data_IF_207513670822
#
_entry.id   IF_207513670822
#
_cell.length_a   1.000
_cell.length_b   1.000
_cell.length_c   1.000
_cell.angle_alpha   90.00
_cell.angle_beta   90.00
_cell.angle_gamma   90.00
#
_symmetry.space_group_name_H-M   'P 1'
#
loop_
_entity.id
_entity.type
_entity.pdbx_description
1 polymer ?
#
# COMPACT_ATOMS: atom_id res chain seq x y z
N UNK A 1 -70.81 52.44 -9.88
CA UNK A 1 -70.08 53.15 -9.26
C UNK A 1 -68.52 52.48 -8.68
N UNK A 2 -67.50 53.01 -8.90
CA UNK A 2 -65.92 52.61 -8.58
C UNK A 2 -66.02 51.16 -8.33
N UNK A 3 -64.40 50.46 -9.04
CA UNK A 3 -63.49 49.81 -9.22
C UNK A 3 -62.87 49.56 -7.83
N UNK A 4 -62.38 48.25 -7.86
CA UNK A 4 -61.24 47.99 -6.84
C UNK A 4 -60.25 46.78 -7.53
N UNK A 5 -59.22 47.75 -8.16
CA UNK A 5 -58.09 46.74 -8.58
C UNK A 5 -57.07 46.95 -7.26
N UNK A 6 -56.36 45.52 -7.66
CA UNK A 6 -54.90 45.62 -6.65
C UNK A 6 -54.52 44.02 -6.88
N UNK A 7 -54.14 43.49 -7.64
CA UNK A 7 -52.40 43.70 -8.19
C UNK A 7 -52.03 42.68 -6.69
N UNK A 8 -52.05 41.00 -7.72
CA UNK A 8 -51.01 39.92 -7.43
C UNK A 8 -49.69 40.28 -8.49
N UNK A 9 -48.86 40.96 -7.67
CA UNK A 9 -47.70 40.88 -8.19
C UNK A 9 -46.66 39.36 -8.60
N UNK A 10 -47.25 39.13 -9.94
CA UNK A 10 -46.18 37.35 -10.21
C UNK A 10 -44.68 37.96 -10.06
N UNK A 11 -43.52 36.90 -9.02
CA UNK A 11 -42.79 37.53 -9.06
C UNK A 11 -42.04 36.45 -10.21
N UNK A 12 -42.10 36.77 -11.60
CA UNK A 12 -41.56 35.65 -12.00
C UNK A 12 -40.16 35.71 -12.53
N UNK A 13 -39.04 36.00 -12.21
CA UNK A 13 -37.55 35.64 -12.18
C UNK A 13 -37.28 35.19 -11.28
N UNK A 14 -37.11 33.39 -11.79
CA UNK A 14 -36.09 32.46 -11.28
C UNK A 14 -35.67 31.24 -12.18
N UNK A 15 -35.99 31.38 -13.44
CA UNK A 15 -36.01 30.07 -14.13
C UNK A 15 -33.96 30.15 -14.88
N UNK A 16 -34.08 30.69 -14.90
CA UNK A 16 -32.40 30.62 -15.64
C UNK A 16 -31.64 30.53 -14.86
N UNK A 17 -31.55 30.33 -13.20
CA UNK A 17 -30.14 30.16 -13.04
C UNK A 17 -29.91 28.30 -12.58
N UNK A 18 -30.48 27.88 -13.04
CA UNK A 18 -30.50 26.17 -12.69
C UNK A 18 -29.71 25.76 -13.88
N UNK A 19 -29.79 26.14 -14.71
CA UNK A 19 -28.81 25.14 -16.27
C UNK A 19 -27.88 26.02 -16.52
N UNK A 20 -27.26 27.32 -15.83
CA UNK A 20 -26.07 27.22 -16.22
C UNK A 20 -24.99 26.62 -15.17
N UNK A 21 -25.73 26.42 -13.76
CA UNK A 21 -24.97 26.17 -12.97
C UNK A 21 -24.77 24.50 -13.03
N UNK A 22 -25.78 23.77 -13.70
CA UNK A 22 -25.82 22.26 -13.41
C UNK A 22 -24.44 22.02 -15.23
N UNK A 23 -24.05 23.36 -16.29
CA UNK A 23 -23.47 23.03 -16.88
C UNK A 23 -21.57 22.84 -16.38
N UNK A 24 -21.83 24.53 -16.01
CA UNK A 24 -20.02 24.62 -14.86
C UNK A 24 -19.96 23.77 -14.15
N UNK A 25 -21.02 23.02 -13.54
CA UNK A 25 -20.55 21.55 -12.58
C UNK A 25 -19.86 20.87 -13.40
N UNK A 26 -20.90 20.43 -14.80
CA UNK A 26 -20.37 19.07 -15.31
C UNK A 26 -18.80 19.16 -15.84
N UNK A 27 -18.77 21.01 -16.43
CA UNK A 27 -17.53 21.44 -17.21
C UNK A 27 -16.47 21.33 -16.22
N UNK A 28 -16.73 21.42 -14.97
CA UNK A 28 -15.36 21.25 -13.86
C UNK A 28 -14.91 20.01 -13.39
N UNK A 29 -16.52 19.05 -13.36
CA UNK A 29 -16.09 17.62 -13.25
C UNK A 29 -15.02 17.16 -14.55
N UNK A 30 -15.47 17.36 -16.05
CA UNK A 30 -14.72 17.27 -16.97
C UNK A 30 -13.31 17.47 -16.88
N UNK A 31 -12.92 19.08 -16.25
CA UNK A 31 -11.95 19.35 -16.95
C UNK A 31 -10.61 18.91 -15.64
N UNK A 32 -11.22 18.42 -14.37
CA UNK A 32 -10.60 18.09 -13.45
C UNK A 32 -10.70 16.37 -13.58
N UNK A 33 -11.25 15.77 -14.40
CA UNK A 33 -10.77 14.31 -14.80
C UNK A 33 -10.06 14.26 -16.18
N UNK A 34 -10.41 15.26 -17.06
CA UNK A 34 -8.43 15.41 -18.11
C UNK A 34 -7.11 15.55 -17.17
N UNK A 35 -7.24 16.54 -16.49
CA UNK A 35 -6.36 16.91 -15.52
C UNK A 35 -5.78 15.69 -14.61
N UNK A 36 -6.89 14.97 -14.10
CA UNK A 36 -5.90 13.77 -13.14
C UNK A 36 -5.67 12.57 -14.21
N UNK A 37 -6.59 12.52 -15.51
CA UNK A 37 -5.97 11.55 -16.45
C UNK A 37 -4.28 12.11 -16.88
N UNK A 38 -4.39 13.03 -17.59
CA UNK A 38 -2.68 13.60 -17.49
C UNK A 38 -1.89 13.77 -16.90
N UNK A 39 -2.00 13.82 -15.46
CA UNK A 39 -1.14 13.57 -14.27
C UNK A 39 -0.80 12.29 -14.09
N UNK A 40 -1.82 11.22 -13.65
CA UNK A 40 -1.94 9.59 -14.02
C UNK A 40 -0.87 9.25 -15.15
N UNK A 41 -1.14 9.36 -16.29
CA UNK A 41 -0.10 9.58 -17.65
C UNK A 41 1.26 10.05 -17.25
N UNK A 42 1.61 11.17 -16.84
CA UNK A 42 3.11 11.84 -16.70
C UNK A 42 3.56 10.81 -15.90
N UNK A 43 2.94 10.58 -14.65
CA UNK A 43 3.13 9.74 -13.30
C UNK A 43 3.64 8.30 -14.07
N UNK A 44 3.01 7.52 -14.89
CA UNK A 44 3.62 6.28 -15.36
C UNK A 44 4.56 6.48 -16.22
N UNK A 45 4.92 7.61 -17.23
CA UNK A 45 5.82 7.74 -17.95
C UNK A 45 7.08 8.28 -17.63
N UNK A 46 6.93 8.65 -16.28
CA UNK A 46 8.17 9.09 -15.22
C UNK A 46 8.66 7.55 -14.10
N UNK A 47 7.80 6.67 -13.90
CA UNK A 47 7.56 5.43 -13.64
C UNK A 47 8.48 4.48 -14.17
N UNK A 48 8.05 4.20 -15.27
CA UNK A 48 8.98 3.61 -16.04
C UNK A 48 10.21 4.08 -17.39
N UNK A 49 10.30 4.99 -16.37
CA UNK A 49 11.93 5.44 -16.58
C UNK A 49 12.98 4.96 -15.16
N UNK A 50 12.06 4.83 -14.60
CA UNK A 50 12.49 4.49 -12.89
C UNK A 50 13.02 3.03 -12.63
N UNK A 51 14.23 3.24 -11.75
CA UNK A 51 14.40 1.99 -11.38
C UNK A 51 13.90 0.81 -10.38
N UNK A 52 13.23 0.00 -10.24
CA UNK A 52 12.81 -0.37 -9.32
C UNK A 52 13.37 -1.21 -8.41
N UNK A 53 14.09 -1.10 -7.13
CA UNK A 53 15.11 -1.60 -6.36
C UNK A 53 14.67 -3.55 -5.93
N UNK A 54 13.29 -3.53 -5.72
CA UNK A 54 13.19 -4.55 -5.77
C UNK A 54 12.97 -5.56 -6.97
N UNK A 55 13.71 -5.52 -8.17
CA UNK A 55 13.87 -6.15 -9.49
C UNK A 55 14.89 -6.36 -9.37
N UNK A 56 16.21 -6.10 -8.41
CA UNK A 56 17.77 -6.29 -7.97
C UNK A 56 17.52 -7.83 -7.29
N UNK A 57 18.16 -8.13 -7.14
CA UNK A 57 19.35 -9.26 -6.20
C UNK A 57 20.12 -8.12 -5.37
N UNK A 58 20.82 -7.78 -6.16
CA UNK A 58 22.03 -7.24 -5.91
C UNK A 58 21.52 -6.21 -4.62
N UNK A 59 22.00 -5.91 -3.15
CA UNK A 59 22.16 -5.21 -2.03
C UNK A 59 22.29 -4.15 -2.08
N UNK A 60 22.01 -2.75 -2.38
CA UNK A 60 22.34 -1.34 -2.62
C UNK A 60 22.93 -0.51 -0.99
N UNK A 61 23.42 -0.38 -0.65
CA UNK A 61 24.52 0.72 0.03
C UNK A 61 23.34 1.03 0.94
N UNK A 62 22.14 1.73 0.89
CA UNK A 62 21.12 1.94 1.57
C UNK A 62 19.94 1.31 1.48
N UNK A 63 20.33 -0.33 1.59
CA UNK A 63 19.36 -1.28 1.61
C UNK A 63 19.92 -1.76 2.74
N UNK A 64 19.48 -3.33 3.46
CA UNK A 64 19.69 -3.92 4.49
C UNK A 64 19.57 -4.77 4.14
N UNK A 65 20.11 -6.28 4.54
CA UNK A 65 20.04 -7.67 4.12
C UNK A 65 20.11 -8.69 5.57
N UNK A 66 18.99 -9.39 5.81
CA UNK A 66 18.68 -10.46 6.75
C UNK A 66 18.39 -11.74 6.33
N UNK A 67 18.59 -12.58 7.54
CA UNK A 67 18.27 -13.95 6.96
C UNK A 67 17.16 -14.45 8.52
N UNK A 68 16.66 -15.24 7.71
CA UNK A 68 15.54 -15.79 8.96
C UNK A 68 15.37 -16.61 8.40
N UNK A 69 16.39 -17.63 9.53
CA UNK A 69 16.71 -19.02 9.87
C UNK A 69 15.72 -19.56 10.30
N UNK A 70 15.41 -20.89 9.30
CA UNK A 70 13.74 -21.53 9.47
C UNK A 70 14.10 -23.16 10.05
N UNK A 71 13.30 -23.70 10.87
CA UNK A 71 13.26 -25.15 10.12
C UNK A 71 13.15 -25.94 9.48
N UNK A 72 12.93 -25.29 8.13
CA UNK A 72 12.80 -25.41 6.48
C UNK A 72 13.73 -24.81 5.71
N UNK A 73 14.54 -24.14 6.32
CA UNK A 73 15.46 -23.51 5.79
C UNK A 73 15.99 -22.19 5.68
N UNK A 74 17.04 -21.16 5.47
CA UNK A 74 17.15 -19.94 5.35
C UNK A 74 16.09 -19.46 4.40
N UNK A 75 15.49 -18.07 4.93
CA UNK A 75 15.27 -16.93 3.75
C UNK A 75 15.88 -15.78 4.04
N UNK A 76 16.72 -15.15 2.66
CA UNK A 76 17.45 -13.68 2.72
C UNK A 76 16.49 -13.18 2.24
N UNK A 77 16.40 -12.11 2.98
CA UNK A 77 15.41 -11.20 2.35
C UNK A 77 16.00 -9.54 2.55
N UNK A 78 16.07 -9.03 2.31
CA UNK A 78 16.29 -7.58 1.13
C UNK A 78 15.40 -6.27 1.93
N UNK A 79 15.68 -5.33 2.72
CA UNK A 79 14.84 -4.33 3.95
C UNK A 79 15.11 -2.92 2.64
N UNK A 80 14.36 -2.48 2.52
CA UNK A 80 14.18 -0.74 2.03
C UNK A 80 14.04 0.17 2.79
N UNK A 81 15.32 0.63 3.80
CA UNK A 81 14.99 1.78 4.72
C UNK A 81 14.17 2.76 4.48
N UNK A 82 14.80 3.42 2.76
CA UNK A 82 14.78 4.70 2.63
C UNK A 82 13.03 5.09 2.12
N UNK A 83 12.48 3.83 1.85
CA UNK A 83 10.80 3.52 1.45
C UNK A 83 10.25 2.96 2.28
N UNK A 84 10.67 2.30 3.71
CA UNK A 84 9.51 2.38 5.02
C UNK A 84 10.67 2.13 5.78
N UNK A 85 10.57 3.23 6.41
CA UNK A 85 11.64 3.19 7.60
C UNK A 85 11.32 3.10 8.62
N UNK A 86 9.78 2.80 9.34
CA UNK A 86 9.52 2.47 10.29
C UNK A 86 9.35 1.02 10.44
N UNK A 87 8.93 0.51 9.19
CA UNK A 87 8.97 -1.07 9.04
C UNK A 87 9.81 -1.71 9.11
N UNK A 88 10.52 -1.05 8.41
CA UNK A 88 12.47 -1.97 8.89
C UNK A 88 13.32 -1.50 9.94
N UNK A 89 13.07 -0.44 10.44
CA UNK A 89 13.73 -0.07 12.03
C UNK A 89 12.85 -1.16 13.16
N UNK A 90 11.65 -1.07 12.70
CA UNK A 90 10.78 -2.01 13.79
C UNK A 90 11.02 -3.50 13.31
N UNK A 91 11.15 -4.38 12.66
CA UNK A 91 11.66 -5.65 12.08
C UNK A 91 12.99 -5.49 12.56
N UNK A 92 13.58 -5.14 12.25
CA UNK A 92 15.43 -5.05 12.66
C UNK A 92 15.71 -5.05 14.09
N UNK A 93 14.87 -4.02 14.52
CA UNK A 93 15.33 -4.12 16.20
C UNK A 93 14.53 -5.49 16.62
N UNK A 94 13.23 -5.72 16.54
CA UNK A 94 12.97 -6.71 17.17
C UNK A 94 13.66 -8.26 16.61
N UNK A 95 14.26 -7.88 15.49
CA UNK A 95 15.40 -9.10 14.94
C UNK A 95 16.58 -9.18 16.27
N UNK A 96 16.85 -8.20 15.82
CA UNK A 96 17.98 -7.72 17.10
C UNK A 96 18.01 -8.47 18.50
N UNK A 97 16.73 -8.14 18.95
CA UNK A 97 16.06 -8.20 20.50
C UNK A 97 15.76 -9.70 20.49
N UNK A 98 16.07 -10.50 19.48
CA UNK A 98 15.61 -11.94 19.22
C UNK A 98 13.90 -12.22 19.41
N UNK A 99 13.54 -11.44 19.30
CA UNK A 99 11.94 -10.99 19.49
C UNK A 99 11.22 -12.38 18.46
N UNK A 100 11.37 -12.41 17.51
CA UNK A 100 11.09 -13.15 16.41
C UNK A 100 11.83 -14.88 16.73
N UNK A 101 12.33 -15.25 17.97
CA UNK A 101 13.21 -16.49 18.09
C UNK A 101 12.13 -17.46 18.51
N UNK A 102 11.96 -18.51 18.06
CA UNK A 102 10.88 -19.53 18.24
C UNK A 102 9.37 -19.38 17.63
N UNK A 103 9.57 -18.51 17.23
CA UNK A 103 8.05 -17.77 16.41
C UNK A 103 7.71 -18.99 15.39
N UNK A 104 6.56 -19.65 15.34
CA UNK A 104 5.85 -19.79 14.12
C UNK A 104 5.37 -18.91 12.93
N UNK A 105 4.90 -19.67 11.91
CA UNK A 105 4.31 -18.96 10.71
C UNK A 105 2.99 -19.62 11.05
N UNK A 106 2.18 -19.02 11.56
CA UNK A 106 0.48 -19.49 12.32
C UNK A 106 -0.48 -19.46 11.03
N UNK A 107 0.08 -19.08 9.79
CA UNK A 107 -1.18 -18.66 9.01
C UNK A 107 -0.37 -19.12 7.46
N UNK A 108 -0.89 -20.02 7.04
CA UNK A 108 -0.18 -19.97 5.81
C UNK A 108 -1.25 -20.42 4.48
N UNK A 109 -1.36 -19.60 3.36
CA UNK A 109 -2.63 -20.19 2.49
C UNK A 109 -2.11 -19.78 0.93
N UNK A 110 -2.17 -21.23 0.56
CA UNK A 110 -1.74 -21.63 -0.79
C UNK A 110 -1.85 -20.49 -1.83
N UNK A 111 -0.78 -19.93 -2.45
CA UNK A 111 -0.74 -19.18 -3.53
C UNK A 111 -1.50 -17.43 -3.06
N UNK A 112 -1.25 -17.50 -2.08
CA UNK A 112 -1.37 -16.01 -1.71
C UNK A 112 -0.41 -16.06 -0.47
N UNK A 113 0.15 -16.38 0.60
CA UNK A 113 0.95 -15.50 1.58
C UNK A 113 1.13 -16.53 2.98
N UNK A 114 2.77 -16.45 3.31
CA UNK A 114 2.93 -17.14 4.68
C UNK A 114 2.74 -16.02 5.34
N UNK A 115 2.64 -15.90 6.45
CA UNK A 115 2.61 -15.29 7.43
C UNK A 115 2.69 -15.75 9.01
N UNK A 116 3.56 -13.73 9.84
CA UNK A 116 4.40 -14.72 11.05
C UNK A 116 4.01 -14.00 12.01
N UNK A 117 5.60 -13.99 13.26
CA UNK A 117 5.74 -12.68 13.76
C UNK A 117 4.57 -12.14 14.67
N UNK A 118 4.19 -12.94 14.97
CA UNK A 118 3.34 -13.12 16.47
C UNK A 118 3.63 -14.00 17.27
N UNK A 119 3.92 -13.37 19.01
CA UNK A 119 4.30 -14.22 19.99
C UNK A 119 3.03 -15.09 20.52
N UNK A 120 2.36 -14.90 20.27
CA UNK A 120 1.11 -15.74 20.32
C UNK A 120 1.14 -16.91 19.41
N UNK A 121 1.12 -17.11 18.31
CA UNK A 121 0.96 -18.14 17.35
C UNK A 121 -0.48 -18.08 16.71
N UNK A 122 -1.53 -17.29 17.64
CA UNK A 122 -2.61 -17.43 17.25
C UNK A 122 -3.17 -16.50 16.09
N UNK A 123 -2.39 -15.52 15.57
CA UNK A 123 -2.30 -14.42 14.70
C UNK A 123 -2.99 -12.84 15.68
N UNK A 124 -3.62 -13.35 16.74
CA UNK A 124 -4.27 -11.61 17.42
C UNK A 124 -2.90 -10.91 18.34
N UNK A 125 -1.93 -11.40 18.51
CA UNK A 125 -0.58 -10.88 19.62
C UNK A 125 0.20 -9.78 18.59
N UNK A 126 1.63 -9.46 19.13
CA UNK A 126 2.41 -8.87 18.33
C UNK A 126 2.36 -7.33 18.85
N UNK A 127 3.30 -6.45 18.83
CA UNK A 127 3.95 -5.32 19.20
C UNK A 127 4.45 -4.69 18.47
N UNK A 128 4.33 -3.24 18.28
CA UNK A 128 5.93 -2.65 17.35
C UNK A 128 6.45 -2.17 18.77
N UNK A 129 8.39 -2.05 18.41
CA UNK A 129 8.99 -1.33 19.15
C UNK A 129 8.42 -0.44 19.97
N UNK A 130 7.71 0.66 19.44
CA UNK A 130 7.23 1.82 20.11
C UNK A 130 6.06 1.86 20.80
N UNK A 131 5.56 0.39 20.88
CA UNK A 131 4.34 0.67 21.81
C UNK A 131 4.58 0.62 23.33
N UNK A 132 3.58 1.99 24.11
CA UNK A 132 4.19 2.23 25.29
C UNK A 132 5.23 3.28 25.61
N UNK A 133 6.08 3.53 24.67
CA UNK A 133 7.12 4.46 24.33
C UNK A 133 7.44 5.43 23.51
N UNK A 134 7.22 5.40 22.55
CA UNK A 134 6.99 6.86 21.28
C UNK A 134 5.62 6.91 20.88
N UNK A 135 4.53 7.62 21.41
CA UNK A 135 3.25 8.04 20.71
C UNK A 135 3.46 8.52 19.38
N UNK A 136 4.80 9.19 19.59
CA UNK A 136 4.85 9.82 18.18
C UNK A 136 4.91 8.84 16.35
N UNK A 137 5.45 7.70 16.73
CA UNK A 137 5.55 6.72 15.84
C UNK A 137 4.32 5.76 15.84
N UNK A 138 3.73 5.17 17.19
CA UNK A 138 3.04 3.84 17.66
C UNK A 138 1.75 4.86 18.77
N UNK A 139 0.64 5.03 18.36
CA UNK A 139 -0.33 5.46 18.65
C UNK A 139 -0.86 4.89 19.83
N UNK A 140 -0.47 3.79 20.49
CA UNK A 140 -1.17 2.77 20.79
C UNK A 140 -1.86 1.33 20.32
N UNK A 141 -1.92 1.63 19.29
CA UNK A 141 -2.57 0.54 17.94
C UNK A 141 -1.43 0.27 17.02
N UNK A 142 -0.55 0.37 17.36
CA UNK A 142 0.51 0.51 16.05
C UNK A 142 0.64 1.80 15.24
N UNK A 143 1.81 0.99 14.22
CA UNK A 143 2.37 2.51 13.87
C UNK A 143 2.16 2.83 12.42
N UNK A 144 2.30 3.93 11.48
CA UNK A 144 1.60 4.03 10.27
C UNK A 144 1.80 3.64 8.90
N UNK A 145 0.87 3.57 8.31
CA UNK A 145 1.36 2.68 6.57
C UNK A 145 2.67 3.40 5.94
N UNK A 146 3.50 2.62 5.27
CA UNK A 146 3.99 2.80 4.76
C UNK A 146 4.23 2.68 3.10
N UNK A 147 3.41 3.59 2.45
CA UNK A 147 3.36 3.32 0.68
C UNK A 147 4.86 3.96 0.09
N UNK A 148 4.86 3.01 -1.16
CA UNK A 148 5.80 3.55 -2.19
C UNK A 148 5.03 3.36 -3.55
N UNK A 149 5.67 4.36 -4.38
CA UNK A 149 5.28 3.75 -5.80
C UNK A 149 6.63 3.07 -6.30
N UNK A 150 7.22 2.54 -5.73
CA UNK A 150 8.32 1.65 -6.44
C UNK A 150 8.58 0.44 -5.70
N UNK A 151 7.65 -0.03 -5.08
CA UNK A 151 7.54 -1.45 -4.58
C UNK A 151 6.39 -1.75 -4.23
N UNK A 152 6.43 -3.59 -4.57
CA UNK A 152 4.68 -3.67 -5.00
C UNK A 152 5.00 -5.13 -4.77
N UNK A 153 4.07 -5.92 -4.39
CA UNK A 153 4.03 -7.26 -3.69
C UNK A 153 4.08 -8.52 -4.79
N UNK A 154 5.37 -8.28 -5.30
CA UNK A 154 5.79 -9.58 -6.29
C UNK A 154 5.43 -10.86 -4.95
N UNK A 155 5.94 -11.90 -5.79
CA UNK A 155 6.53 -13.08 -5.33
C UNK A 155 7.74 -13.14 -4.19
N UNK A 156 7.70 -13.70 -3.09
CA UNK A 156 8.48 -13.10 -2.40
C UNK A 156 8.90 -12.31 -1.66
N UNK A 157 7.89 -10.86 -1.77
CA UNK A 157 7.45 -9.60 -1.28
C UNK A 157 7.40 -10.32 0.12
N UNK A 158 8.28 -9.42 1.79
CA UNK A 158 7.74 -9.33 2.64
C UNK A 158 7.11 -8.42 3.05
N UNK A 159 6.08 -8.06 4.03
CA UNK A 159 5.22 -7.26 4.11
C UNK A 159 4.86 -7.25 5.58
N UNK A 160 4.11 -5.78 6.03
CA UNK A 160 3.99 -5.81 7.39
C UNK A 160 1.99 -5.91 6.71
N UNK A 161 1.88 -7.07 8.43
CA UNK A 161 0.88 -7.43 8.47
C UNK A 161 0.13 -6.20 9.51
N UNK A 162 -1.41 -6.11 9.15
CA UNK A 162 -2.03 -4.88 10.01
C UNK A 162 -4.28 -5.15 9.83
N UNK A 163 -4.54 -4.80 10.99
CA UNK A 163 -5.67 -4.72 11.04
C UNK A 163 -6.47 -4.01 10.77
N UNK A 164 -6.13 -3.07 10.03
CA UNK A 164 -6.25 -1.74 9.49
C UNK A 164 -5.98 -1.01 9.13
N UNK A 165 -5.91 0.36 8.28
CA UNK A 165 -4.98 1.38 8.23
C UNK A 165 -4.46 2.07 9.86
N UNK A 166 -2.96 1.96 9.33
CA UNK A 166 -1.87 2.42 10.77
C UNK A 166 -1.96 1.89 11.75
N UNK A 167 -1.93 0.13 11.77
CA UNK A 167 -2.39 -0.81 12.59
C UNK A 167 -1.00 -1.52 12.24
N UNK A 168 0.37 -0.87 11.92
CA UNK A 168 1.13 -2.30 12.24
C UNK A 168 1.57 -2.57 13.15
N UNK A 169 2.46 -3.85 13.66
CA UNK A 169 2.75 -3.50 14.57
C UNK A 169 4.40 -4.67 14.92
N UNK A 170 4.28 -5.99 14.92
CA UNK A 170 5.35 -7.40 14.74
C UNK A 170 5.29 -8.15 13.59
N UNK A 171 3.75 -8.28 12.74
CA UNK A 171 3.65 -9.52 12.81
C UNK A 171 3.90 -9.33 10.97
N UNK A 172 4.18 -9.93 9.95
CA UNK A 172 4.74 -9.69 8.73
C UNK A 172 3.86 -11.00 7.88
N UNK A 173 3.82 -10.69 6.36
CA UNK A 173 3.74 -11.85 5.57
C UNK A 173 4.66 -12.00 4.37
N UNK A 174 5.01 -13.17 4.04
CA UNK A 174 5.74 -13.39 2.61
C UNK A 174 4.71 -13.42 1.72
N UNK A 175 5.05 -12.96 0.28
CA UNK A 175 3.70 -13.08 -0.91
C UNK A 175 4.33 -14.28 -1.75
N UNK A 176 3.05 -15.45 -1.42
CA UNK A 176 3.57 -17.26 -2.40
C UNK A 176 2.93 -17.11 -3.46
N UNK A 177 1.72 -16.27 -3.98
CA UNK A 177 1.19 -16.21 -5.27
C UNK A 177 2.19 -16.60 -6.30
N UNK A 178 1.79 -17.31 -6.66
CA UNK A 178 2.51 -18.29 -8.43
C UNK A 178 1.59 -17.69 -9.61
N UNK A 179 1.10 -17.13 -9.50
CA UNK A 179 -0.12 -17.15 -10.89
C UNK A 179 0.44 -15.71 -11.65
N UNK A 180 0.30 -15.51 -12.80
CA UNK A 180 0.32 -14.46 -13.99
C UNK A 180 -0.44 -13.75 -13.55
N UNK A 181 -0.33 -12.57 -12.67
CA UNK A 181 -1.38 -11.59 -12.24
C UNK A 181 -1.37 -10.06 -13.54
N UNK A 182 -0.17 -10.33 -14.57
CA UNK A 182 -0.32 -9.21 -15.34
C UNK A 182 -0.92 -8.69 -15.90
N UNK A 183 -2.18 -9.86 -16.09
CA UNK A 183 -3.43 -9.48 -17.04
C UNK A 183 -4.32 -8.36 -16.67
N UNK A 184 -4.33 -8.63 -15.36
CA UNK A 184 -5.18 -7.91 -14.35
C UNK A 184 -4.64 -6.14 -14.48
N UNK A 185 -3.15 -6.21 -14.53
CA UNK A 185 -2.96 -5.02 -14.51
C UNK A 185 -3.19 -3.38 -15.54
N UNK A 186 -3.59 -2.54 -15.64
CA UNK A 186 -3.81 -1.68 -15.98
C UNK A 186 -2.48 -0.62 -16.33
N UNK A 187 -1.90 -0.75 -17.87
CA UNK A 187 -0.47 0.10 -18.62
C UNK A 187 -0.80 1.67 -17.73
N UNK A 188 -1.75 2.46 -17.27
CA UNK A 188 -2.29 3.30 -16.49
C UNK A 188 -2.09 3.61 -15.16
N UNK A 189 -2.01 2.65 -14.35
CA UNK A 189 -1.67 2.46 -13.25
C UNK A 189 -0.23 1.64 -12.72
N UNK A 190 0.58 0.88 -13.65
CA UNK A 190 1.57 -0.09 -13.15
C UNK A 190 2.52 0.70 -14.37
N UNK A 191 4.14 0.36 -13.72
CA UNK A 191 4.83 0.64 -14.93
C UNK A 191 4.79 -0.77 -15.61
N UNK A 192 5.61 -0.90 -16.71
CA UNK A 192 5.80 -2.00 -17.77
C UNK A 192 7.10 -3.01 -17.26
N UNK A 193 7.69 -2.36 -15.98
CA UNK A 193 8.68 -3.43 -15.49
C UNK A 193 8.05 -4.29 -14.84
N UNK A 194 7.07 -3.55 -13.65
CA UNK A 194 6.26 -4.17 -13.11
C UNK A 194 5.38 -5.15 -13.18
N UNK A 195 4.44 -4.41 -14.64
CA UNK A 195 3.49 -5.67 -14.81
C UNK A 195 4.48 -6.93 -15.45
N UNK A 196 5.55 -7.22 -16.39
CA UNK A 196 6.41 -8.01 -16.55
C UNK A 196 7.10 -8.52 -15.23
N UNK A 197 6.97 -8.21 -14.46
CA UNK A 197 7.46 -8.54 -12.94
C UNK A 197 6.39 -9.87 -12.67
N UNK A 198 5.17 -9.22 -12.71
CA UNK A 198 4.11 -10.08 -12.28
C UNK A 198 3.28 -11.24 -13.31
N UNK A 199 4.18 -11.26 -14.66
CA UNK A 199 4.03 -12.42 -15.10
C UNK A 199 4.84 -13.68 -14.22
N UNK A 200 5.81 -13.15 -13.88
CA UNK A 200 6.04 -14.50 -12.85
C UNK A 200 6.04 -14.43 -11.58
N UNK A 201 5.37 -13.89 -11.18
CA UNK A 201 4.16 -13.99 -9.83
C UNK A 201 3.68 -12.75 -8.75
N UNK A 202 3.15 -12.92 -8.25
CA UNK A 202 2.91 -11.78 -7.65
C UNK A 202 0.94 -11.89 -7.10
N UNK A 203 0.99 -10.66 -5.78
CA UNK A 203 -0.29 -10.40 -5.58
C UNK A 203 -0.55 -8.72 -5.18
N UNK A 204 -1.39 -8.67 -5.68
CA UNK A 204 -2.16 -7.16 -6.23
C UNK A 204 -2.40 -6.85 -4.83
N UNK A 205 -3.37 -7.54 -4.02
CA UNK A 205 -4.41 -6.79 -3.02
C UNK A 205 -3.78 -6.79 -1.69
N UNK A 206 -2.63 -6.77 -1.13
CA UNK A 206 -1.74 -6.77 -0.40
C UNK A 206 -1.14 -5.35 0.46
N UNK A 207 -0.92 -5.38 1.80
CA UNK A 207 -0.60 -3.86 2.27
C UNK A 207 0.63 -3.71 2.78
N UNK A 208 1.88 -2.60 2.87
CA UNK A 208 3.14 -2.63 3.23
C UNK A 208 3.85 -3.47 2.68
N UNK A 209 5.54 -3.23 2.41
CA UNK A 209 6.26 -3.92 1.53
C UNK A 209 7.51 -3.50 2.31
N UNK A 210 8.25 -4.69 2.33
CA UNK A 210 9.66 -5.13 2.08
C UNK A 210 9.94 -6.47 1.71
N UNK A 211 10.88 -6.34 0.82
CA UNK A 211 10.84 -7.24 0.13
C UNK A 211 12.45 -9.26 0.81
N UNK A 212 11.57 -9.82 0.86
CA UNK A 212 11.96 -11.23 0.89
C UNK A 212 12.87 -11.55 -0.80
N UNK A 213 14.19 -12.20 -0.51
CA UNK A 213 14.66 -12.30 -1.92
C UNK A 213 14.95 -14.29 -2.33
N UNK A 214 14.13 -14.91 -1.04
CA UNK A 214 13.89 -15.93 -1.94
C UNK A 214 13.09 -17.01 -2.36
N UNK A 215 13.44 -17.70 -3.50
CA UNK A 215 12.76 -18.39 -4.79
C UNK A 215 11.61 -19.45 -4.01
#
# INVERSE_FOLDING_TARGET
>A
MKRIVSLVLVSFVLLAGCESMDRAIKGDKYVNHRIAKQKAKNKIKQLNKAGFPQLSRKVAKNEAEVTIATSKGDITVKLFPKYAPLAVENFLTHAKNGYYNNLTFHRIISDFVIQGGDPKGDGSGGESIWMGKDKSKDSGKGFANETSKYLYHLRGALSMANAGPNTNASQFFIVQNKDNQSKQLATTRYPQKIINAYKRAGHQNLMAIIQSLDK
#
